data_IF_554454715289
#
_entry.id   IF_554454715289
#
_cell.length_a   1.000
_cell.length_b   1.000
_cell.length_c   1.000
_cell.angle_alpha   90.00
_cell.angle_beta   90.00
_cell.angle_gamma   90.00
#
_symmetry.space_group_name_H-M   'P 1'
#
loop_
_entity.id
_entity.type
_entity.pdbx_description
1 polymer ?
#
# COMPACT_ATOMS: atom_id res chain seq x y z
N UNK A 1 -3.18 -9.29 20.00
CA UNK A 1 -2.87 -8.01 19.74
C UNK A 1 -1.75 -7.95 18.81
N UNK A 2 -2.09 -7.55 17.43
CA UNK A 2 -0.64 -7.60 16.26
C UNK A 2 0.36 -6.51 17.07
N UNK A 3 1.67 -6.94 17.24
CA UNK A 3 2.12 -5.55 17.70
C UNK A 3 3.02 -4.90 16.05
N UNK A 4 3.75 -3.99 16.67
CA UNK A 4 3.92 -2.95 15.70
C UNK A 4 5.06 -3.69 14.33
N UNK A 5 5.83 -4.59 14.58
CA UNK A 5 6.72 -5.99 14.11
C UNK A 5 5.60 -7.11 12.97
N UNK A 6 4.46 -7.36 13.72
CA UNK A 6 3.49 -8.12 13.13
C UNK A 6 2.90 -6.99 11.75
N UNK A 7 2.59 -5.71 11.99
CA UNK A 7 1.96 -5.15 11.25
C UNK A 7 2.86 -4.78 9.96
N UNK A 8 4.28 -4.56 10.17
CA UNK A 8 5.09 -4.04 9.50
C UNK A 8 5.73 -5.33 8.50
N UNK A 9 5.75 -6.70 9.11
CA UNK A 9 5.74 -8.03 8.26
C UNK A 9 4.27 -8.11 7.26
N UNK A 10 3.38 -7.84 7.98
CA UNK A 10 1.77 -8.28 7.08
C UNK A 10 2.34 -6.88 5.90
N UNK A 11 2.20 -5.68 5.99
CA UNK A 11 2.41 -4.30 4.91
C UNK A 11 3.95 -4.96 3.81
N UNK A 12 4.62 -5.36 4.61
CA UNK A 12 5.73 -5.79 3.54
C UNK A 12 5.60 -7.14 2.76
N UNK A 13 4.37 -8.48 3.26
CA UNK A 13 4.34 -9.02 2.55
C UNK A 13 3.32 -8.32 1.39
N UNK A 14 2.36 -7.75 1.66
CA UNK A 14 1.31 -6.94 0.63
C UNK A 14 2.42 -6.34 0.06
N UNK A 15 3.28 -5.41 0.12
CA UNK A 15 3.99 -4.59 -0.84
C UNK A 15 4.85 -5.32 -1.52
N UNK A 16 5.05 -6.50 -1.23
CA UNK A 16 5.96 -7.64 -2.12
C UNK A 16 4.81 -8.58 -2.76
N UNK A 17 3.96 -8.58 -2.85
CA UNK A 17 2.26 -9.23 -3.71
C UNK A 17 1.61 -8.19 -4.66
N UNK A 18 1.88 -6.96 -4.12
CA UNK A 18 1.15 -6.34 -5.28
C UNK A 18 2.02 -5.96 -6.75
N UNK A 19 3.17 -6.10 -7.22
CA UNK A 19 3.65 -5.66 -8.88
C UNK A 19 2.93 -7.35 -9.15
N UNK A 20 2.95 -8.35 -8.25
CA UNK A 20 2.07 -9.74 -9.35
C UNK A 20 0.55 -9.46 -9.08
N UNK A 21 -0.04 -9.51 -8.37
CA UNK A 21 -1.62 -8.81 -8.82
C UNK A 21 -1.45 -8.23 -9.82
N UNK A 22 -0.97 -6.56 -10.23
CA UNK A 22 -0.58 -5.88 -10.93
C UNK A 22 -0.47 -6.30 -12.54
N UNK A 23 0.28 -7.62 -12.60
CA UNK A 23 0.73 -8.35 -13.98
C UNK A 23 0.01 -9.14 -13.73
N UNK A 24 -0.85 -10.07 -12.91
CA UNK A 24 -1.89 -10.89 -13.37
C UNK A 24 -3.29 -10.84 -13.50
N UNK A 25 -3.55 -9.44 -12.81
CA UNK A 25 -5.28 -9.04 -13.17
C UNK A 25 -5.30 -7.80 -13.13
N UNK A 26 -6.39 -7.71 -14.13
CA UNK A 26 -6.90 -5.96 -14.83
C UNK A 26 -7.09 -5.13 -13.40
N UNK A 27 -6.43 -3.55 -13.76
CA UNK A 27 -6.35 -2.72 -12.56
C UNK A 27 -7.74 -2.93 -11.80
N UNK A 28 -9.11 -2.86 -12.10
CA UNK A 28 -10.38 -2.89 -11.49
C UNK A 28 -10.83 -4.45 -10.70
N UNK A 29 -9.72 -5.25 -10.87
CA UNK A 29 -9.66 -6.54 -9.74
C UNK A 29 -8.33 -6.39 -8.96
N UNK A 30 -7.43 -5.48 -9.19
CA UNK A 30 -6.39 -5.72 -8.50
C UNK A 30 -6.74 -5.59 -6.94
N UNK A 31 -7.63 -3.77 -7.42
CA UNK A 31 -8.04 -3.28 -5.73
C UNK A 31 -8.71 -4.35 -4.63
N UNK A 32 -9.44 -4.95 -5.36
CA UNK A 32 -10.18 -6.24 -4.85
C UNK A 32 -9.53 -6.84 -4.20
N UNK A 33 -8.52 -7.86 -5.14
CA UNK A 33 -7.57 -8.81 -4.83
C UNK A 33 -6.54 -8.23 -3.62
N UNK A 34 -5.84 -7.07 -3.61
CA UNK A 34 -5.36 -6.70 -2.79
C UNK A 34 -5.82 -6.01 -0.94
N UNK A 35 -7.44 -5.63 -1.40
CA UNK A 35 -7.79 -5.53 -0.46
C UNK A 35 -8.38 -6.55 0.19
N UNK A 36 -8.80 -7.83 -0.23
CA UNK A 36 -9.02 -8.99 -0.04
C UNK A 36 -7.44 -9.99 0.92
N UNK A 37 -6.51 -9.56 0.93
CA UNK A 37 -4.91 -9.72 1.31
C UNK A 37 -4.81 -8.49 2.51
N UNK A 38 -5.65 -7.81 2.53
CA UNK A 38 -5.51 -6.76 3.57
C UNK A 38 -6.20 -6.49 4.81
N UNK A 39 -7.44 -7.57 4.19
CA UNK A 39 -8.31 -7.83 5.13
C UNK A 39 -8.07 -8.42 7.05
N UNK A 40 -7.06 -9.31 6.57
CA UNK A 40 -6.36 -9.96 7.57
C UNK A 40 -5.62 -8.68 8.54
N UNK A 41 -5.14 -7.77 8.27
CA UNK A 41 -4.60 -6.99 8.78
C UNK A 41 -5.33 -5.87 9.10
N UNK A 42 -6.72 -5.46 8.52
CA UNK A 42 -7.60 -4.81 9.27
C UNK A 42 -8.32 -5.50 10.40
N UNK A 43 -8.61 -6.63 10.09
CA UNK A 43 -8.88 -7.55 11.04
C UNK A 43 -8.66 -7.57 12.51
N UNK A 44 -7.17 -7.43 12.72
CA UNK A 44 -6.74 -8.12 13.74
C UNK A 44 -5.27 -6.14 14.66
N UNK A 45 -5.34 -5.76 13.44
CA UNK A 45 -4.43 -4.18 14.01
C UNK A 45 -5.27 -3.34 14.65
N UNK A 46 -4.62 -3.37 15.71
CA UNK A 46 -4.93 -2.15 16.76
C UNK A 46 -5.32 -0.61 16.21
N UNK A 47 -5.94 0.08 16.75
CA UNK A 47 -6.52 1.52 16.42
C UNK A 47 -5.73 1.91 16.84
N UNK A 48 -4.22 1.82 17.31
CA UNK A 48 -3.38 2.93 17.68
C UNK A 48 -2.75 2.87 16.49
N UNK A 49 -2.93 1.88 15.23
CA UNK A 49 -1.88 1.63 13.70
C UNK A 49 -2.64 1.67 12.74
N UNK A 50 -4.07 1.83 12.70
CA UNK A 50 -4.78 2.34 11.73
C UNK A 50 -4.49 3.19 10.85
N UNK A 51 -3.65 4.34 11.40
CA UNK A 51 -3.56 5.76 10.95
C UNK A 51 -2.21 5.34 10.12
N UNK A 52 -1.22 4.49 10.68
CA UNK A 52 0.00 3.89 10.09
C UNK A 52 0.00 3.05 9.01
N UNK A 53 -1.19 1.97 8.99
CA UNK A 53 -1.46 1.09 8.37
C UNK A 53 -1.95 1.56 6.69
N UNK A 54 -3.19 2.42 7.39
CA UNK A 54 -3.88 3.12 5.91
C UNK A 54 -2.60 4.15 5.16
N UNK A 55 -2.18 4.86 5.96
CA UNK A 55 -1.03 5.89 5.09
C UNK A 55 -0.17 4.84 4.31
N UNK A 56 0.13 3.82 5.35
CA UNK A 56 1.46 2.63 3.68
C UNK A 56 0.64 1.80 2.75
N UNK A 57 -0.70 1.67 3.08
CA UNK A 57 -1.06 0.97 1.87
C UNK A 57 -1.50 1.90 1.14
N UNK A 58 -1.47 3.22 1.15
CA UNK A 58 -2.23 4.19 0.32
C UNK A 58 -0.88 4.41 -0.26
N UNK A 59 -0.08 4.32 0.17
CA UNK A 59 1.81 4.71 -0.72
C UNK A 59 1.56 3.41 -1.71
N UNK A 60 1.30 1.91 -1.17
CA UNK A 60 1.74 0.86 -2.00
C UNK A 60 1.19 1.31 -3.50
N UNK A 61 -0.03 1.29 -3.10
CA UNK A 61 -1.17 1.51 -4.37
C UNK A 61 -0.72 2.97 -4.93
N UNK A 62 -0.04 3.69 -4.75
CA UNK A 62 0.44 5.18 -5.44
C UNK A 62 1.43 5.13 -6.38
N UNK A 63 2.67 3.73 -5.55
CA UNK A 63 3.28 3.30 -6.74
C UNK A 63 3.07 2.43 -6.82
N UNK A 64 1.90 1.78 -7.29
CA UNK A 64 1.71 1.21 -8.57
C UNK A 64 1.13 1.41 -9.38
N UNK A 65 0.94 2.93 -9.13
CA UNK A 65 -0.16 3.48 -9.69
C UNK A 65 -1.63 3.39 -9.99
N UNK A 66 -1.75 2.86 -9.14
CA UNK A 66 -3.74 2.23 -8.85
C UNK A 66 -4.65 3.20 -8.61
N UNK A 67 -4.42 4.38 -7.34
CA UNK A 67 -4.52 5.54 -6.82
C UNK A 67 -3.70 6.61 -7.41
N UNK A 68 -3.96 7.82 -7.51
CA UNK A 68 -3.85 9.40 -7.56
C UNK A 68 -3.01 9.35 -6.05
N UNK A 69 -1.21 9.34 -5.88
CA UNK A 69 -1.09 9.48 -4.76
C UNK A 69 -1.27 10.67 -4.23
N UNK A 70 -1.25 10.91 -2.54
CA UNK A 70 -1.86 11.88 -1.67
C UNK A 70 -0.44 13.07 -2.39
N UNK A 71 -1.39 14.25 -2.50
CA UNK A 71 -0.95 15.53 -3.49
C UNK A 71 -0.70 16.54 -2.09
N UNK A 72 -0.72 16.35 -0.69
CA UNK A 72 -1.23 17.32 0.18
C UNK A 72 -0.47 16.28 1.39
N UNK A 73 0.78 16.91 2.08
CA UNK A 73 1.26 17.08 3.38
C UNK A 73 2.58 16.31 3.53
N UNK A 74 3.21 14.94 3.33
CA UNK A 74 4.35 14.46 3.42
C UNK A 74 4.23 13.28 1.90
N UNK A 75 5.56 13.14 1.39
CA UNK A 75 5.38 11.71 0.21
C UNK A 75 5.13 10.93 1.02
N UNK A 76 4.49 10.00 0.49
CA UNK A 76 4.92 8.47 0.29
C UNK A 76 6.56 8.39 0.41
N UNK A 77 7.03 7.72 0.96
CA UNK A 77 8.58 6.97 1.51
C UNK A 77 8.65 5.77 0.42
N UNK A 78 8.33 5.97 -0.90
CA UNK A 78 8.68 5.15 -2.21
C UNK A 78 9.79 5.71 -2.83
N UNK A 79 10.72 5.35 -2.93
CA UNK A 79 12.04 5.57 -3.29
C UNK A 79 12.14 5.22 -5.04
N UNK A 80 11.21 6.32 -5.60
CA UNK A 80 11.65 6.85 -7.00
C UNK A 80 11.37 8.03 -7.06
N UNK A 81 11.87 9.23 -7.09
CA UNK A 81 11.56 10.92 -7.12
C UNK A 81 10.54 10.68 -8.76
N UNK A 82 9.64 11.76 -8.85
CA UNK A 82 9.14 11.53 -10.39
C UNK A 82 11.02 12.09 -11.08
N UNK A 83 10.86 11.05 -12.24
CA UNK A 83 12.16 11.49 -13.05
C UNK A 83 11.47 12.81 -13.92
N UNK A 84 12.03 13.83 -13.41
CA UNK A 84 12.06 15.38 -14.41
C UNK A 84 11.71 15.23 -15.59
N UNK A 85 11.07 15.41 -15.98
CA UNK A 85 10.13 15.47 -17.42
C UNK A 85 9.78 16.90 -17.71
N UNK A 86 10.51 17.46 -18.70
CA UNK A 86 10.31 18.58 -19.38
C UNK A 86 10.75 20.42 -18.66
N UNK A 87 11.76 20.65 -18.48
CA UNK A 87 12.67 21.51 -19.50
C UNK A 87 14.02 21.80 -19.70
#
# INVERSE_FOLDING_TARGET
MQDKTDIDAELGRLESLLPGLVAELPTEDVLKAFAAEAESLNAHAPAEHEAYIARRINCMLAAAGLVPGETEGEPCPTGIPPRAADR
#
